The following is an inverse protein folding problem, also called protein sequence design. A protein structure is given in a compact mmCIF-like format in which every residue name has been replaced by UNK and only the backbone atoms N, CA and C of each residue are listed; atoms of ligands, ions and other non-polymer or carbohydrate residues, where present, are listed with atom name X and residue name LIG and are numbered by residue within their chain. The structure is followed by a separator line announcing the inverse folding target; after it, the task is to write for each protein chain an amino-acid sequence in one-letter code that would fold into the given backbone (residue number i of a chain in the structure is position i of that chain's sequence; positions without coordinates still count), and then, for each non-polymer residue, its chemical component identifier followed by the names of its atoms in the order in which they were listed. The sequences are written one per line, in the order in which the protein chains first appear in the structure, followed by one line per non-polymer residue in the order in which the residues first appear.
data_IF_462474118553
#
_entry.id   IF_462474118553
#
_cell.length_a   1.000
_cell.length_b   1.000
_cell.length_c   1.000
_cell.angle_alpha   90.00
_cell.angle_beta   90.00
_cell.angle_gamma   90.00
#
_symmetry.space_group_name_H-M   'P 1'
#
loop_
_entity.id
_entity.type
_entity.pdbx_description
1 polymer ?
#
# COMPACT_ATOMS: atom_id res chain seq x y z
N UNK A 1 4.41 -3.26 -19.58
CA UNK A 1 3.73 -2.71 -19.06
C UNK A 1 3.54 -2.39 -17.50
N UNK A 2 4.28 -1.42 -17.24
CA UNK A 2 3.58 -0.88 -15.91
C UNK A 2 2.07 -1.01 -15.39
N UNK A 3 2.01 -2.02 -14.09
CA UNK A 3 0.70 -1.82 -13.68
C UNK A 3 0.08 -0.40 -13.37
N UNK A 4 -1.13 0.04 -13.54
CA UNK A 4 -1.73 1.22 -13.26
C UNK A 4 -1.60 1.46 -11.43
N UNK A 5 -1.53 0.88 -10.82
CA UNK A 5 -0.44 0.61 -9.37
C UNK A 5 0.63 1.41 -9.31
N UNK A 6 1.71 0.47 -10.19
CA UNK A 6 2.86 1.10 -9.87
C UNK A 6 3.20 2.34 -11.01
N UNK A 7 2.34 3.05 -12.13
CA UNK A 7 2.80 4.42 -12.35
C UNK A 7 1.77 5.45 -11.23
N UNK A 8 0.67 5.14 -10.94
CA UNK A 8 -0.10 5.78 -9.95
C UNK A 8 1.05 6.05 -8.73
N UNK A 9 1.70 5.25 -8.08
CA UNK A 9 2.47 5.25 -6.45
C UNK A 9 3.67 5.82 -7.23
N UNK A 10 4.11 6.07 -8.51
CA UNK A 10 5.68 6.65 -8.51
C UNK A 10 5.30 7.84 -9.22
N UNK A 11 4.60 8.11 -10.17
CA UNK A 11 3.84 9.51 -10.22
C UNK A 11 2.91 10.66 -9.79
N UNK A 12 2.06 9.88 -9.62
CA UNK A 12 1.14 10.35 -8.82
C UNK A 12 0.73 10.79 -7.47
N UNK A 13 1.34 9.54 -6.93
CA UNK A 13 1.42 9.51 -5.79
C UNK A 13 2.33 10.64 -4.39
N UNK A 14 1.74 11.49 -3.50
CA UNK A 14 2.21 12.34 -2.86
C UNK A 14 1.75 11.95 -1.39
N UNK A 15 1.17 11.69 -1.00
CA UNK A 15 0.64 11.38 0.21
C UNK A 15 -0.95 10.29 0.22
N UNK A 16 -1.26 9.80 1.46
CA UNK A 16 -2.44 9.40 1.93
C UNK A 16 -3.41 9.95 0.96
N UNK A 17 -3.99 11.35 1.37
CA UNK A 17 -4.85 11.53 0.65
C UNK A 17 -5.37 11.54 -0.63
N UNK A 18 -4.14 10.96 -1.62
CA UNK A 18 -4.30 11.01 -3.11
C UNK A 18 -4.98 9.00 -3.19
N UNK A 19 -4.96 8.84 -2.15
CA UNK A 19 -5.79 7.26 -2.08
C UNK A 19 -7.25 7.87 -1.56
N UNK A 20 -7.66 9.29 -1.28
CA UNK A 20 -9.32 9.64 -0.41
C UNK A 20 -9.86 9.41 -2.25
N UNK A 21 -11.31 8.97 -2.55
CA UNK A 21 -11.77 8.70 -3.52
C UNK A 21 -12.70 9.99 -3.80
N UNK A 22 -12.79 10.25 -4.98
CA UNK A 22 -13.98 11.19 -5.13
C UNK A 22 -15.36 11.03 -5.55
N UNK A 23 -14.87 9.33 -5.95
CA UNK A 23 -16.75 8.66 -6.89
C UNK A 23 -16.10 7.00 -6.21
N UNK A 24 -17.45 6.20 -6.47
CA UNK A 24 -17.10 4.46 -5.94
C UNK A 24 -16.28 3.89 -7.16
N UNK A 25 -16.08 4.92 -8.49
CA UNK A 25 -15.49 3.98 -9.17
C UNK A 25 -13.79 4.23 -8.99
N UNK A 26 -13.34 5.34 -8.30
CA UNK A 26 -12.11 6.00 -7.84
C UNK A 26 -11.84 4.96 -6.13
N UNK A 27 -12.93 4.93 -6.10
CA UNK A 27 -12.53 3.97 -4.58
C UNK A 27 -12.41 2.63 -4.76
N UNK A 28 -12.94 1.90 -5.93
CA UNK A 28 -12.57 0.64 -6.28
C UNK A 28 -11.44 0.85 -7.11
N UNK A 29 -11.11 1.40 -7.66
CA UNK A 29 -9.93 1.90 -8.37
C UNK A 29 -8.24 2.09 -7.59
N UNK A 30 -8.41 2.77 -6.02
CA UNK A 30 -7.65 2.75 -5.16
C UNK A 30 -7.65 1.63 -4.25
N UNK A 31 -8.43 1.00 -4.15
CA UNK A 31 -8.43 -0.21 -3.33
C UNK A 31 -7.89 -1.23 -4.23
N UNK A 32 -7.77 -1.36 -5.46
CA UNK A 32 -7.11 -2.49 -6.46
C UNK A 32 -5.67 -1.82 -6.67
N UNK A 33 -5.33 -0.81 -6.26
CA UNK A 33 -3.94 0.29 -6.13
C UNK A 33 -3.65 -0.20 -4.94
N UNK A 34 -3.90 0.14 -3.91
CA UNK A 34 -3.07 -0.91 -2.54
C UNK A 34 -3.65 -1.97 -2.55
N UNK A 35 -4.19 -2.60 -2.45
CA UNK A 35 -3.75 -4.16 -2.68
C UNK A 35 -3.08 -5.22 -3.83
N UNK A 36 -2.86 -4.20 -4.70
CA UNK A 36 -1.40 -4.52 -5.62
C UNK A 36 -0.02 -4.47 -5.13
N UNK A 37 -0.33 -3.15 -4.49
CA UNK A 37 1.01 -2.69 -3.24
C UNK A 37 1.64 -3.65 -2.35
N UNK A 38 0.29 -4.26 -1.95
CA UNK A 38 0.40 -4.99 -0.54
C UNK A 38 1.13 -6.38 -1.23
N UNK A 39 0.46 -6.98 -2.12
CA UNK A 39 0.95 -8.08 -3.17
C UNK A 39 2.44 -8.15 -3.60
N UNK A 40 2.27 -6.89 -3.86
CA UNK A 40 4.17 -6.73 -4.37
C UNK A 40 5.37 -6.75 -3.23
N UNK A 41 4.48 -6.07 -2.15
CA UNK A 41 5.67 -5.94 -0.59
C UNK A 41 5.86 -7.53 -0.20
N UNK A 42 4.31 -8.18 -0.22
CA UNK A 42 4.45 -10.25 0.15
C UNK A 42 4.92 -10.48 -0.51
N UNK A 43 5.20 -10.70 -1.71
CA UNK A 43 5.96 -11.60 -2.93
C UNK A 43 7.54 -11.47 -2.67
N UNK A 44 7.81 -10.21 -2.01
CA UNK A 44 9.41 -9.71 -1.55
C UNK A 44 9.52 -9.53 -0.09
N UNK A 45 8.79 -10.62 0.24
CA UNK A 45 9.17 -10.78 1.89
C UNK A 45 10.32 -11.97 2.69
N UNK A 46 10.15 -12.49 1.84
CA UNK A 46 11.67 -13.42 1.97
C UNK A 46 12.85 -12.90 1.57
N UNK A 47 12.62 -11.76 0.60
CA UNK A 47 14.15 -10.91 0.41
C UNK A 47 13.98 -9.91 1.28
N UNK A 48 13.00 -9.57 2.01
CA UNK A 48 13.11 -7.60 2.97
C UNK A 48 13.40 -8.46 4.30
N UNK A 49 13.06 -10.28 4.86
CA UNK A 49 13.56 -10.68 5.90
C UNK A 49 14.29 -10.71 6.63
N UNK A 50 15.89 -10.83 6.01
CA UNK A 50 16.99 -10.63 6.07
C UNK A 50 17.81 -9.03 6.69
N UNK A 51 16.85 -8.27 5.95
CA UNK A 51 17.24 -6.63 6.14
C UNK A 51 16.25 -5.97 6.85
N UNK A 52 15.42 -6.30 7.70
CA UNK A 52 14.50 -6.00 8.25
C UNK A 52 14.92 -6.39 10.11
N UNK A 53 14.79 -4.86 10.88
CA UNK A 53 15.10 -5.45 12.17
C UNK A 53 14.42 -5.82 13.13
N UNK A 54 14.32 -6.28 13.97
CA UNK A 54 13.05 -6.81 15.03
C UNK A 54 11.70 -5.65 15.29
N UNK A 55 11.94 -4.18 14.97
CA UNK A 55 10.61 -3.35 14.85
C UNK A 55 10.14 -3.34 13.34
N UNK A 56 10.58 -3.81 12.56
CA UNK A 56 9.94 -3.92 11.37
C UNK A 56 9.45 -5.40 10.94
N UNK A 57 9.94 -6.56 11.43
CA UNK A 57 9.43 -7.55 11.30
C UNK A 57 8.38 -7.96 11.61
N UNK A 58 7.67 -6.90 12.61
CA UNK A 58 6.37 -7.17 12.78
C UNK A 58 5.63 -6.92 11.47
N UNK A 59 5.87 -5.42 11.44
CA UNK A 59 4.80 -5.18 10.12
C UNK A 59 5.13 -6.02 8.80
N UNK A 60 6.27 -6.65 8.50
CA UNK A 60 6.91 -7.56 7.30
C UNK A 60 5.44 -8.74 7.55
N UNK A 61 5.73 -9.04 8.54
CA UNK A 61 4.77 -10.22 9.01
C UNK A 61 3.19 -9.84 9.03
N UNK A 62 2.97 -8.87 9.49
CA UNK A 62 1.39 -8.14 9.26
C UNK A 62 1.10 -8.00 7.55
N UNK A 63 1.94 -8.16 6.56
CA UNK A 63 1.23 -7.56 5.53
C UNK A 63 0.36 -8.30 5.07
N UNK A 64 0.22 -10.00 5.21
CA UNK A 64 -0.67 -10.84 4.29
C UNK A 64 -1.73 -10.98 5.48
N UNK A 65 -2.02 -10.15 6.63
CA UNK A 65 -3.18 -9.73 7.19
C UNK A 65 -4.05 -8.45 6.76
N UNK A 66 -2.85 -7.36 6.35
CA UNK A 66 -3.25 -6.12 5.60
C UNK A 66 -3.56 -6.17 4.16
N UNK A 67 -3.00 -6.93 3.38
CA UNK A 67 -3.70 -7.89 2.14
C UNK A 67 -4.84 -8.06 1.88
N UNK A 68 -5.55 -9.26 3.00
CA UNK A 68 -6.60 -9.62 3.29
C UNK A 68 -7.62 -8.51 3.72
N UNK A 69 -7.69 -7.96 4.75
CA UNK A 69 -8.22 -6.26 4.82
C UNK A 69 -8.37 -5.75 4.18
N UNK A 70 -7.67 -5.32 3.00
CA UNK A 70 -8.34 -4.44 1.51
C UNK A 70 -9.12 -5.44 0.66
N UNK A 71 -8.61 -7.00 0.54
CA UNK A 71 -8.88 -7.80 -0.36
C UNK A 71 -10.78 -7.72 -0.07
N UNK A 72 -11.16 -8.41 1.16
CA UNK A 72 -12.41 -8.05 1.77
C UNK A 72 -12.90 -7.15 1.81
N UNK A 73 -12.55 -5.75 1.86
CA UNK A 73 -13.15 -4.64 1.54
C UNK A 73 -13.23 -4.08 0.48
N UNK A 74 -12.17 -4.49 -0.55
CA UNK A 74 -13.03 -4.54 -2.16
C UNK A 74 -14.14 -5.12 -2.22
N UNK A 75 -14.23 -6.49 -1.83
CA UNK A 75 -15.04 -7.38 -2.29
C UNK A 75 -16.60 -6.46 -1.79
N UNK A 76 -16.52 -6.19 -0.19
CA UNK A 76 -17.67 -5.55 0.31
C UNK A 76 -17.69 -4.55 -0.40
N UNK A 77 -17.09 -3.13 -1.04
CA UNK A 77 -17.55 -2.13 -1.43
C UNK A 77 -18.14 -2.62 -2.90
N UNK A 78 -17.63 -3.32 -3.90
CA UNK A 78 -18.36 -3.64 -5.09
C UNK A 78 -19.43 -3.88 -5.04
N UNK A 79 -19.61 -5.24 -3.96
CA UNK A 79 -21.43 -5.56 -3.81
C UNK A 79 -22.57 -4.36 -3.12
N UNK A 80 -21.65 -3.07 -2.53
CA UNK A 80 -22.51 -2.10 -1.79
C UNK A 80 -22.84 -1.54 -2.90
N UNK A 81 -22.03 -1.07 -3.70
CA UNK A 81 -21.77 -0.10 -4.91
C UNK A 81 -22.00 1.48 -4.35
N UNK A 82 -22.38 2.49 -5.01
CA UNK A 82 -22.64 4.04 -5.00
C UNK A 82 -23.45 4.09 -4.33
N UNK A 83 -24.31 3.94 -3.63
CA UNK A 83 -25.80 3.49 -2.82
C UNK A 83 -24.92 3.98 -0.92
N UNK A 84 -23.90 3.61 -0.81
CA UNK A 84 -23.10 2.95 0.09
C UNK A 84 -21.73 4.09 0.41
N UNK A 85 -21.23 4.91 -0.96
CA UNK A 85 -19.84 5.66 -0.55
C UNK A 85 -19.47 6.49 -0.21
N UNK A 86 -20.42 7.33 0.65
CA UNK A 86 -19.68 7.81 1.96
C UNK A 86 -19.50 7.08 2.93
N UNK A 87 -19.84 6.40 3.21
CA UNK A 87 -19.99 4.79 4.41
C UNK A 87 -18.94 4.50 3.94
N UNK A 88 -18.33 3.67 3.19
CA UNK A 88 -17.15 3.14 2.40
C UNK A 88 -15.89 4.54 2.36
N UNK A 89 -16.09 5.11 1.52
CA UNK A 89 -14.98 6.18 2.09
C UNK A 89 -14.39 6.60 3.17
N UNK A 90 -15.30 6.61 4.16
CA UNK A 90 -15.07 6.91 5.86
C UNK A 90 -14.16 5.34 6.25
N UNK A 91 -15.02 4.49 5.91
CA UNK A 91 -13.98 3.23 6.22
C UNK A 91 -12.81 2.87 5.61
N UNK A 92 -12.69 3.39 4.45
CA UNK A 92 -11.71 3.35 3.90
C UNK A 92 -10.88 3.93 4.34
N UNK A 93 -11.07 5.34 4.41
CA UNK A 93 -9.94 5.96 5.24
C UNK A 93 -9.45 5.35 6.94
N UNK A 94 -10.17 4.80 6.99
CA UNK A 94 -9.46 4.08 8.49
C UNK A 94 -8.56 2.69 8.09
N UNK A 95 -8.76 2.34 6.94
CA UNK A 95 -8.03 1.22 6.74
C UNK A 95 -7.11 1.71 6.01
N UNK A 96 -6.81 2.93 5.45
CA UNK A 96 -5.87 3.36 4.72
C UNK A 96 -4.61 4.14 6.31
N UNK A 97 -5.13 4.22 7.24
CA UNK A 97 -4.52 4.68 8.51
C UNK A 97 -3.80 3.18 9.09
N UNK A 98 -4.52 2.50 8.78
CA UNK A 98 -3.67 1.08 9.26
C UNK A 98 -2.91 0.78 8.39
N UNK A 99 -2.98 0.44 7.08
CA UNK A 99 -2.03 0.14 6.06
C UNK A 99 -0.76 1.33 5.83
N UNK A 100 -0.95 2.12 6.31
CA UNK A 100 0.07 3.20 6.09
C UNK A 100 0.95 3.42 7.24
N UNK A 101 -0.01 4.03 8.25
CA UNK A 101 0.67 4.44 9.60
C UNK A 101 0.62 3.72 10.60
N UNK A 102 -0.47 2.61 11.11
CA UNK A 102 -0.41 2.36 12.55
C UNK A 102 0.24 1.11 12.55
N UNK A 103 -0.39 -0.28 11.36
CA UNK A 103 0.97 -1.60 11.04
C UNK A 103 1.28 -1.52 10.06
N UNK A 104 1.84 -0.44 9.61
CA UNK A 104 2.04 0.07 8.28
C UNK A 104 3.41 0.18 7.48
N UNK A 105 3.08 0.28 5.93
CA UNK A 105 4.47 0.29 5.08
C UNK A 105 5.34 1.23 5.31
N UNK A 106 4.99 2.48 5.96
CA UNK A 106 5.96 3.49 6.11
C UNK A 106 6.61 3.49 7.26
N UNK A 107 6.85 2.01 8.47
CA UNK A 107 7.32 1.49 9.19
C UNK A 107 8.11 0.67 8.04
N UNK A 108 8.23 0.61 7.36
CA UNK A 108 9.10 -0.22 6.49
C UNK A 108 10.12 0.82 5.49
N UNK A 109 9.81 2.10 5.44
CA UNK A 109 10.38 3.21 5.03
C UNK A 109 11.91 2.88 5.01
N UNK A 110 13.05 3.12 6.03
CA UNK A 110 13.95 3.61 6.61
C UNK A 110 14.60 1.94 6.04
N UNK A 111 14.17 1.11 6.05
CA UNK A 111 14.46 -0.34 5.14
C UNK A 111 14.29 -0.30 3.34
N UNK A 112 13.36 0.30 3.43
CA UNK A 112 13.59 0.28 1.49
C UNK A 112 14.55 1.26 1.14
N UNK A 113 14.47 2.18 1.37
CA UNK A 113 16.26 3.55 1.57
C UNK A 113 17.84 2.74 1.86
N UNK A 114 18.02 1.86 2.52
CA UNK A 114 18.79 0.82 2.85
C UNK A 114 18.64 -0.39 1.57
N UNK A 115 18.03 -1.26 1.66
CA UNK A 115 17.89 -1.89 0.58
C UNK A 115 18.29 -1.22 -0.96
N UNK A 116 17.47 -0.57 -1.21
CA UNK A 116 17.55 0.06 -2.78
C UNK A 116 18.61 0.39 -2.92
N UNK A 117 20.38 0.70 -1.99
CA UNK A 117 21.26 1.08 -2.22
C UNK A 117 22.03 -0.38 -2.35
N UNK A 118 21.22 -1.14 -1.57
CA UNK A 118 22.37 -2.88 -1.91
C UNK A 118 21.66 -3.93 -2.89
N UNK A 119 20.48 -3.51 -3.08
CA UNK A 119 19.75 -4.58 -4.52
C UNK A 119 18.76 -4.12 -5.27
N UNK A 120 19.43 -3.52 -6.72
CA UNK A 120 18.56 -2.87 -7.94
C UNK A 120 16.82 -3.61 -8.27
N UNK A 121 16.72 -4.89 -7.78
CA UNK A 121 15.31 -5.57 -8.34
C UNK A 121 14.65 -5.15 -7.09
N UNK A 122 14.73 -4.84 -5.87
CA UNK A 122 13.84 -4.26 -4.36
C UNK A 122 13.09 -2.61 -4.61
N UNK A 123 14.41 -1.83 -5.72
CA UNK A 123 13.75 -0.72 -5.77
C UNK A 123 12.44 -0.74 -6.98
N UNK A 124 12.37 -1.50 -7.70
CA UNK A 124 11.92 -1.56 -9.02
C UNK A 124 10.07 -1.85 -8.70
N UNK A 125 9.80 -2.52 -6.97
CA UNK A 125 8.65 -2.98 -6.78
C UNK A 125 8.32 -1.62 -5.28
N UNK A 126 9.84 -1.71 -4.79
CA UNK A 126 9.35 -0.55 -3.49
C UNK A 126 9.68 0.88 -3.64
N UNK A 127 10.14 1.37 -4.96
CA UNK A 127 10.09 2.73 -5.28
C UNK A 127 8.57 3.53 -5.21
N UNK A 128 7.92 3.30 -5.25
CA UNK A 128 6.66 3.98 -5.10
C UNK A 128 6.56 4.51 -3.55
N UNK A 129 6.76 3.27 -2.54
CA UNK A 129 6.80 4.30 -1.68
C UNK A 129 8.24 4.77 -1.17
N UNK A 130 9.22 4.39 -1.58
CA UNK A 130 10.52 5.34 -1.52
C UNK A 130 10.51 7.17 -1.88
N UNK A 131 9.98 7.07 -3.30
CA UNK A 131 9.51 8.38 -3.03
C UNK A 131 8.44 9.23 -2.40
N UNK A 132 8.05 8.53 -1.70
CA UNK A 132 7.05 9.07 -0.69
C UNK A 132 7.73 9.87 0.48
N UNK A 133 9.04 9.22 1.00
CA UNK A 133 9.90 9.90 1.47
C UNK A 133 11.01 11.20 1.01
N UNK A 134 11.29 11.47 -0.58
CA UNK A 134 12.23 12.25 -0.68
C UNK A 134 10.68 13.70 -1.53
N UNK A 135 9.58 13.37 -0.60
CA UNK A 135 8.17 14.58 -0.84
C UNK A 135 7.55 14.88 0.78
N UNK A 136 8.28 14.13 1.55
CA UNK A 136 8.34 14.55 2.95
C UNK A 136 8.99 15.58 3.64
#
# INVERSE_FOLDING_TARGET
TTTDYADFFRNHFSSIKDLIPGSQSDLLTNVNRVKDLLTAVNSQKGMLGPLVGEAQRGTLNGIGGLLRDVAGFGNKVGREGEGRFNQNKSAWNTLLDKVFNTSGLLKLLPLLTRASSTVPVISAVLAPLALLIARL
#
